data_IF_161967248905
#
_entry.id   IF_161967248905
#
_cell.length_a   1.000
_cell.length_b   1.000
_cell.length_c   1.000
_cell.angle_alpha   90.00
_cell.angle_beta   90.00
_cell.angle_gamma   90.00
#
_symmetry.space_group_name_H-M   'P 1'
#
loop_
_entity.id
_entity.type
_entity.pdbx_description
1 polymer ?
#
# COMPACT_ATOMS: atom_id res chain seq x y z
N UNK A 1 12.30 43.60 -64.69
CA UNK A 1 11.64 44.44 -64.08
C UNK A 1 10.47 43.22 -63.95
N UNK A 2 10.50 42.62 -62.35
CA UNK A 2 10.84 43.63 -61.13
C UNK A 2 11.99 42.47 -60.16
N UNK A 3 12.46 42.89 -59.51
CA UNK A 3 13.22 42.08 -58.41
C UNK A 3 12.80 42.83 -57.23
N UNK A 4 12.35 40.83 -56.56
CA UNK A 4 12.24 41.13 -55.09
C UNK A 4 12.88 40.68 -54.23
N UNK A 5 14.33 40.49 -54.10
CA UNK A 5 14.63 39.95 -52.09
C UNK A 5 14.42 40.96 -51.78
N UNK A 6 13.58 40.26 -50.60
CA UNK A 6 14.58 40.59 -49.03
C UNK A 6 13.78 39.57 -48.37
N UNK A 7 14.05 39.36 -47.17
CA UNK A 7 14.18 37.83 -46.15
C UNK A 7 13.65 38.53 -44.86
N UNK A 8 12.68 37.74 -44.80
CA UNK A 8 11.77 38.20 -43.30
C UNK A 8 11.99 36.21 -42.86
N UNK A 9 12.86 35.79 -42.45
CA UNK A 9 12.88 34.78 -41.03
C UNK A 9 11.83 34.90 -39.90
N UNK A 10 10.82 34.11 -39.51
CA UNK A 10 9.80 34.19 -38.76
C UNK A 10 9.81 34.54 -37.38
N UNK A 11 9.27 35.54 -36.88
CA UNK A 11 9.22 36.48 -35.76
C UNK A 11 9.47 35.25 -34.54
N UNK A 12 10.75 35.15 -33.91
CA UNK A 12 10.75 34.39 -32.79
C UNK A 12 9.93 35.25 -31.82
N UNK A 13 9.10 34.53 -31.20
CA UNK A 13 8.12 34.78 -30.04
C UNK A 13 9.03 34.54 -28.69
N UNK A 14 9.93 35.85 -28.30
CA UNK A 14 10.46 35.72 -27.11
C UNK A 14 9.60 35.12 -25.95
N UNK A 15 9.54 34.30 -25.73
CA UNK A 15 8.71 33.71 -24.49
C UNK A 15 9.41 34.76 -23.11
N UNK A 16 8.92 35.65 -22.90
CA UNK A 16 8.98 36.08 -21.80
C UNK A 16 9.32 35.01 -20.91
N UNK A 17 10.21 34.86 -20.24
CA UNK A 17 10.70 33.95 -18.82
C UNK A 17 10.20 34.57 -17.73
N UNK A 18 8.78 34.13 -17.47
CA UNK A 18 8.08 34.39 -16.08
C UNK A 18 8.30 32.48 -15.78
N UNK A 19 9.74 32.95 -15.10
CA UNK A 19 9.68 31.81 -14.30
C UNK A 19 8.51 32.24 -13.31
N UNK A 20 7.35 31.32 -13.54
CA UNK A 20 6.32 30.94 -12.61
C UNK A 20 7.13 30.05 -11.26
N UNK A 21 7.41 30.62 -10.42
CA UNK A 21 7.91 29.93 -9.10
C UNK A 21 7.25 28.83 -8.60
N UNK A 22 5.55 28.93 -8.91
CA UNK A 22 4.63 27.76 -8.81
C UNK A 22 4.93 26.51 -8.50
N UNK A 23 6.16 25.90 -9.27
CA UNK A 23 6.45 24.49 -9.50
C UNK A 23 7.21 24.11 -7.83
N UNK A 24 7.93 25.50 -7.40
CA UNK A 24 8.39 24.96 -6.03
C UNK A 24 7.59 24.99 -5.07
N UNK A 25 6.32 25.65 -5.33
CA UNK A 25 5.28 25.70 -3.62
C UNK A 25 4.95 24.45 -3.68
N UNK A 26 4.68 23.62 -4.74
CA UNK A 26 4.19 22.33 -4.50
C UNK A 26 4.64 21.43 -3.09
N UNK A 27 6.54 21.80 -3.57
CA UNK A 27 7.63 20.91 -2.37
C UNK A 27 7.36 21.37 -0.97
N UNK A 28 6.98 22.40 -0.88
CA UNK A 28 6.80 23.55 0.54
C UNK A 28 5.95 22.57 1.02
N UNK A 29 5.03 22.09 0.93
CA UNK A 29 3.81 21.33 1.89
C UNK A 29 4.33 20.49 2.90
N UNK A 30 5.13 19.59 2.50
CA UNK A 30 6.14 18.37 2.75
C UNK A 30 6.50 18.04 3.96
N UNK A 31 7.43 19.41 4.14
CA UNK A 31 8.18 19.81 5.56
C UNK A 31 8.11 19.85 6.87
N UNK A 32 6.63 19.84 7.14
CA UNK A 32 5.83 19.50 8.67
C UNK A 32 5.38 18.30 9.25
N UNK A 33 5.37 17.35 7.69
CA UNK A 33 4.78 15.68 8.54
C UNK A 33 6.48 14.94 9.08
N UNK A 34 6.37 14.30 10.13
CA UNK A 34 7.31 13.60 10.44
C UNK A 34 6.69 12.09 10.94
N UNK A 35 7.18 11.41 10.54
CA UNK A 35 6.80 10.02 11.24
C UNK A 35 7.58 9.46 11.99
N UNK A 36 7.06 9.24 13.23
CA UNK A 36 7.58 8.40 14.28
C UNK A 36 7.17 7.16 14.46
N UNK A 37 8.21 6.18 14.39
CA UNK A 37 7.78 4.39 14.84
C UNK A 37 8.13 4.12 16.53
N UNK A 38 7.40 4.29 17.28
CA UNK A 38 7.47 3.17 18.42
C UNK A 38 7.12 1.75 19.02
N UNK A 39 8.85 1.15 18.78
CA UNK A 39 8.37 -0.35 18.84
C UNK A 39 9.98 -0.70 19.73
N UNK A 40 9.26 -1.72 20.54
CA UNK A 40 10.23 -2.65 21.31
C UNK A 40 11.10 -3.58 20.26
N UNK A 41 10.76 -3.79 19.35
CA UNK A 41 11.42 -4.79 17.78
C UNK A 41 12.14 -4.20 17.43
N UNK A 42 13.67 -4.83 17.62
CA UNK A 42 15.22 -4.03 17.07
C UNK A 42 15.19 -4.45 15.74
N UNK A 43 14.88 -6.07 15.59
CA UNK A 43 15.43 -6.41 13.91
C UNK A 43 14.70 -7.77 13.95
N UNK A 44 13.55 -7.09 13.18
CA UNK A 44 12.92 -8.27 12.76
C UNK A 44 13.38 -9.10 11.15
N UNK A 45 13.10 -10.02 11.06
CA UNK A 45 13.84 -10.38 9.45
C UNK A 45 12.87 -10.17 8.56
N UNK A 46 11.23 -10.12 8.67
CA UNK A 46 10.42 -10.07 7.57
C UNK A 46 9.44 -9.35 8.37
N UNK A 47 8.60 -8.14 7.72
CA UNK A 47 7.58 -7.50 7.70
C UNK A 47 6.37 -8.01 6.49
N UNK A 48 5.20 -8.18 7.33
CA UNK A 48 4.12 -8.20 6.91
C UNK A 48 3.04 -6.99 7.07
N UNK A 49 2.51 -6.18 5.94
CA UNK A 49 2.04 -5.14 6.27
C UNK A 49 0.63 -5.26 5.66
N UNK A 50 -0.10 -4.98 6.05
CA UNK A 50 -1.70 -4.72 6.10
C UNK A 50 -2.16 -3.59 6.01
N UNK A 51 -2.44 -3.04 4.44
CA UNK A 51 -2.92 -1.58 4.17
C UNK A 51 -4.37 -2.29 3.44
N UNK A 52 -4.69 -0.80 3.73
CA UNK A 52 -6.73 -0.71 3.22
C UNK A 52 -7.37 -1.26 4.35
N UNK A 53 -8.65 -1.08 4.61
CA UNK A 53 -9.63 -2.04 5.26
C UNK A 53 -9.31 -3.81 5.18
N UNK A 54 -8.86 -4.69 4.06
CA UNK A 54 -8.91 -5.35 4.24
C UNK A 54 -7.62 -6.29 4.73
N UNK A 55 -6.57 -5.95 4.82
CA UNK A 55 -5.39 -6.21 4.67
C UNK A 55 -5.29 -5.80 6.62
N UNK A 56 -5.25 -4.87 6.79
CA UNK A 56 -5.77 -3.99 8.08
C UNK A 56 -6.00 -5.08 9.05
N UNK A 57 -7.60 -5.40 8.75
CA UNK A 57 -8.57 -6.48 9.76
C UNK A 57 -7.58 -7.71 9.68
N UNK A 58 -7.34 -8.08 8.29
CA UNK A 58 -6.47 -9.63 8.55
C UNK A 58 -5.84 -9.38 9.77
N UNK A 59 -4.55 -8.66 9.52
CA UNK A 59 -3.67 -8.60 10.31
C UNK A 59 -4.40 -8.24 12.18
N UNK A 60 -5.08 -7.31 11.89
CA UNK A 60 -5.51 -7.20 13.45
C UNK A 60 -6.55 -8.59 14.37
N UNK A 61 -6.27 -9.27 13.06
CA UNK A 61 -7.56 -10.85 13.12
C UNK A 61 -6.36 -11.84 13.65
N UNK A 62 -5.02 -11.99 13.47
CA UNK A 62 -4.36 -12.93 14.07
C UNK A 62 -4.13 -13.34 14.68
N UNK A 63 -4.30 -14.82 16.08
CA UNK A 63 -3.79 -15.46 16.89
C UNK A 63 -2.25 -15.03 17.13
N UNK A 64 -2.41 -14.85 18.56
CA UNK A 64 -0.56 -15.65 19.17
C UNK A 64 0.25 -14.32 18.09
N UNK A 65 -0.69 -13.23 18.35
CA UNK A 65 -0.02 -12.11 18.26
C UNK A 65 0.34 -10.92 19.33
N UNK A 66 1.41 -10.54 19.86
CA UNK A 66 1.74 -10.04 20.69
C UNK A 66 1.74 -8.26 20.38
N UNK A 67 1.44 -7.08 21.32
CA UNK A 67 1.08 -5.58 20.66
C UNK A 67 3.01 -5.75 20.68
N UNK A 68 3.39 -4.99 19.66
CA UNK A 68 4.71 -4.72 19.57
C UNK A 68 5.20 -2.72 19.36
N UNK A 69 4.23 -1.93 19.40
CA UNK A 69 4.33 -0.80 18.80
C UNK A 69 3.21 -0.02 18.22
N UNK A 70 3.81 1.56 18.16
CA UNK A 70 2.65 2.06 17.05
C UNK A 70 3.54 2.66 16.01
N UNK A 71 2.65 3.34 14.51
CA UNK A 71 3.61 4.34 13.81
C UNK A 71 2.37 5.48 14.24
N UNK A 72 3.09 6.84 13.88
CA UNK A 72 3.20 7.59 14.29
C UNK A 72 2.90 8.74 14.01
N UNK A 73 1.97 9.89 13.54
CA UNK A 73 2.39 10.50 12.21
C UNK A 73 1.96 12.06 12.72
N UNK A 74 2.94 12.77 12.89
CA UNK A 74 2.88 14.17 13.63
C UNK A 74 3.16 15.19 12.52
N UNK A 75 2.46 16.34 13.22
CA UNK A 75 2.06 17.18 12.21
C UNK A 75 1.97 18.69 13.10
N UNK A 76 3.28 19.61 13.21
CA UNK A 76 3.34 20.64 13.92
C UNK A 76 3.01 19.83 15.56
N UNK A 77 1.99 20.04 16.21
CA UNK A 77 1.55 19.39 17.98
C UNK A 77 0.67 18.50 17.71
N UNK A 78 0.28 18.23 16.53
CA UNK A 78 -0.98 16.74 16.60
C UNK A 78 0.27 16.20 16.28
N UNK A 79 -0.09 14.67 17.13
CA UNK A 79 0.00 13.15 16.68
C UNK A 79 -0.65 12.09 16.57
N UNK A 80 -0.90 11.59 15.52
CA UNK A 80 -2.05 10.69 15.17
C UNK A 80 -1.42 8.89 14.81
N UNK A 81 -2.21 8.32 15.35
CA UNK A 81 -1.62 6.78 14.96
C UNK A 81 -2.09 6.49 14.05
N UNK A 82 -1.59 6.17 13.06
CA UNK A 82 -1.47 5.69 11.77
C UNK A 82 -0.74 4.18 11.55
N UNK A 83 -0.36 3.50 12.38
CA UNK A 83 -0.74 1.91 12.45
C UNK A 83 -0.54 1.31 13.92
N UNK A 84 -0.72 0.41 13.67
CA UNK A 84 -0.44 -0.44 14.96
C UNK A 84 0.89 -1.80 14.60
N UNK A 85 1.76 -1.99 15.48
CA UNK A 85 2.59 -3.05 15.18
C UNK A 85 2.00 -4.40 16.28
N UNK A 86 2.63 -5.48 15.53
CA UNK A 86 2.18 -6.98 16.61
C UNK A 86 3.00 -7.64 15.86
N UNK A 87 4.04 -8.49 16.69
CA UNK A 87 5.10 -8.86 16.85
C UNK A 87 4.73 -10.51 16.91
N UNK A 88 4.95 -11.82 15.45
CA UNK A 88 4.67 -13.61 15.51
C UNK A 88 5.88 -13.78 15.69
N UNK A 89 6.61 -14.55 16.19
CA UNK A 89 8.05 -14.84 16.08
C UNK A 89 8.73 -13.78 15.47
N UNK A 90 9.56 -13.94 14.26
CA UNK A 90 10.79 -13.43 13.94
C UNK A 90 9.84 -12.40 13.03
N UNK A 91 8.75 -12.12 12.86
CA UNK A 91 7.82 -11.70 11.82
C UNK A 91 7.14 -10.58 12.69
N UNK A 92 7.49 -9.17 12.10
CA UNK A 92 6.57 -7.90 12.50
C UNK A 92 5.43 -7.65 11.84
N UNK A 93 4.47 -7.60 12.12
CA UNK A 93 3.25 -7.53 11.77
C UNK A 93 2.39 -5.83 12.10
N UNK A 94 2.44 -5.01 10.72
CA UNK A 94 1.90 -4.35 10.86
C UNK A 94 0.40 -3.83 10.45
N UNK A 95 -0.65 -2.59 10.88
CA UNK A 95 -2.00 -2.99 10.51
C UNK A 95 -1.97 -1.18 10.12
N UNK A 96 -2.19 -0.87 9.32
CA UNK A 96 -2.33 0.79 9.02
C UNK A 96 -3.26 0.90 8.84
N UNK A 97 -3.87 1.90 9.32
CA UNK A 97 -4.99 2.90 9.13
C UNK A 97 -4.59 3.94 7.92
N UNK A 98 -5.59 4.38 7.08
CA UNK A 98 -6.02 4.85 6.03
C UNK A 98 -4.64 6.15 5.91
N UNK A 99 -3.95 6.27 5.03
CA UNK A 99 -2.56 7.08 4.69
C UNK A 99 -2.90 7.80 3.20
N UNK A 100 -2.93 9.05 3.52
CA UNK A 100 -2.57 9.56 2.21
C UNK A 100 -1.46 9.52 1.21
N UNK A 101 -1.76 9.34 -0.02
CA UNK A 101 -0.57 8.39 -0.84
C UNK A 101 0.77 9.69 -1.26
N UNK A 102 0.37 10.85 -1.22
CA UNK A 102 1.31 11.89 -0.95
C UNK A 102 2.60 11.60 0.03
N UNK A 103 2.12 10.84 1.30
CA UNK A 103 2.52 10.63 2.47
C UNK A 103 3.76 9.67 2.61
N UNK A 104 2.96 8.49 1.66
CA UNK A 104 3.60 7.14 1.51
C UNK A 104 4.87 6.98 1.54
N UNK A 105 5.85 7.61 0.90
CA UNK A 105 7.30 7.63 0.83
C UNK A 105 7.99 8.21 1.96
N UNK A 106 7.23 8.97 2.95
CA UNK A 106 7.85 9.37 4.03
C UNK A 106 7.93 8.33 5.47
N UNK A 107 6.67 7.10 5.12
CA UNK A 107 6.06 6.16 6.29
C UNK A 107 7.25 4.85 5.75
N UNK A 108 7.38 4.54 4.36
CA UNK A 108 8.16 3.76 4.15
C UNK A 108 10.05 4.64 4.28
N UNK A 109 10.83 5.01 4.03
CA UNK A 109 11.77 5.79 4.64
C UNK A 109 11.53 5.52 5.89
N UNK A 110 10.82 5.89 7.16
CA UNK A 110 10.82 5.36 8.35
C UNK A 110 10.85 4.41 9.03
N UNK A 111 10.25 3.53 8.11
CA UNK A 111 10.31 2.28 8.38
C UNK A 111 11.50 1.28 8.07
N UNK A 112 12.08 1.36 6.85
CA UNK A 112 13.68 1.08 6.37
C UNK A 112 14.86 1.74 7.02
N UNK A 113 14.43 2.50 7.65
CA UNK A 113 15.33 3.37 8.39
C UNK A 113 15.39 2.66 9.76
N UNK A 114 14.16 2.36 10.17
CA UNK A 114 14.08 1.90 11.58
C UNK A 114 14.59 0.21 11.78
N UNK A 115 13.99 -1.01 10.64
CA UNK A 115 14.54 -1.95 10.96
C UNK A 115 15.17 -2.70 9.29
N UNK A 116 16.26 -3.38 9.55
CA UNK A 116 16.68 -3.85 8.50
C UNK A 116 16.16 -5.17 7.90
N UNK A 117 15.31 -5.10 7.80
CA UNK A 117 14.48 -6.33 7.16
C UNK A 117 14.91 -6.70 5.81
N UNK A 118 14.60 -8.29 5.59
CA UNK A 118 15.05 -9.42 4.57
C UNK A 118 14.17 -9.43 3.48
N UNK A 119 13.01 -9.24 3.88
CA UNK A 119 11.63 -9.60 3.34
C UNK A 119 10.76 -8.55 3.55
N UNK A 120 9.56 -8.70 2.11
CA UNK A 120 8.16 -7.70 2.90
C UNK A 120 7.05 -8.39 2.10
N UNK A 121 6.00 -8.18 2.81
CA UNK A 121 4.71 -8.48 2.68
C UNK A 121 4.20 -7.54 2.72
N UNK A 122 2.92 -6.99 1.64
CA UNK A 122 1.85 -6.15 1.91
C UNK A 122 1.19 -6.92 1.36
N UNK A 123 -0.38 -6.85 2.19
CA UNK A 123 -2.09 -7.62 2.14
C UNK A 123 -2.38 -6.07 1.80
N UNK A 124 -2.59 -5.93 0.52
CA UNK A 124 -3.13 -5.26 -0.79
C UNK A 124 -4.38 -5.39 -1.02
N UNK A 125 -4.99 -4.12 -1.51
CA UNK A 125 -6.59 -4.54 -1.85
C UNK A 125 -6.89 -3.78 -3.47
N UNK A 126 -7.49 -4.43 -4.30
CA UNK A 126 -7.75 -3.52 -5.46
C UNK A 126 -9.54 -3.79 -6.01
N UNK A 127 -10.28 -2.62 -6.30
CA UNK A 127 -11.65 -2.44 -6.81
C UNK A 127 -11.63 -3.00 -8.29
N UNK A 128 -13.11 -3.32 -8.26
CA UNK A 128 -13.15 -3.72 -9.92
C UNK A 128 -13.21 -2.77 -10.83
N UNK A 129 -13.50 -1.64 -10.69
CA UNK A 129 -13.47 -0.62 -11.53
C UNK A 129 -12.11 0.41 -12.01
N UNK A 130 -10.93 -0.60 -10.74
CA UNK A 130 -9.34 -0.10 -11.00
C UNK A 130 -9.08 -1.50 -11.86
N UNK A 131 -9.50 -2.05 -11.73
CA UNK A 131 -8.64 -3.57 -12.47
C UNK A 131 -9.53 -3.90 -14.10
N UNK A 132 -8.41 -4.28 -14.75
CA UNK A 132 -8.87 -4.83 -16.07
C UNK A 132 -7.85 -6.04 -16.14
N UNK A 133 -8.39 -7.22 -16.66
CA UNK A 133 -8.21 -8.51 -16.92
C UNK A 133 -7.67 -8.82 -18.10
N UNK A 134 -6.62 -9.40 -18.71
CA UNK A 134 -6.40 -9.81 -19.81
C UNK A 134 -7.32 -10.89 -20.72
N UNK A 135 -7.93 -12.06 -19.73
CA UNK A 135 -9.11 -13.12 -19.87
C UNK A 135 -10.23 -12.47 -19.76
N UNK A 136 -10.63 -12.61 -21.47
CA UNK A 136 -12.33 -11.97 -20.98
C UNK A 136 -13.67 -12.91 -20.84
N UNK A 137 -14.05 -12.84 -19.64
CA UNK A 137 -14.88 -13.55 -19.15
C UNK A 137 -14.40 -14.34 -17.82
N UNK A 138 -13.14 -14.19 -17.22
CA UNK A 138 -12.37 -14.48 -16.03
C UNK A 138 -13.15 -12.89 -15.21
N UNK A 139 -14.75 -14.01 -14.58
CA UNK A 139 -15.15 -13.32 -13.68
C UNK A 139 -14.19 -13.52 -12.36
N UNK A 140 -14.26 -12.31 -11.16
CA UNK A 140 -13.41 -12.13 -10.46
C UNK A 140 -14.33 -13.24 -9.44
N UNK A 141 -13.71 -14.64 -10.02
CA UNK A 141 -13.79 -15.69 -8.95
C UNK A 141 -12.72 -15.86 -7.52
N UNK A 142 -14.17 -16.04 -6.46
CA UNK A 142 -13.30 -16.02 -5.40
C UNK A 142 -12.85 -17.39 -4.94
N UNK A 143 -11.39 -17.22 -4.07
CA UNK A 143 -10.55 -16.35 -3.68
C UNK A 143 -9.76 -15.75 -4.48
N UNK A 144 -10.32 -14.35 -5.12
CA UNK A 144 -9.15 -13.75 -6.03
C UNK A 144 -7.96 -13.02 -5.37
N UNK A 145 -6.99 -13.70 -5.47
CA UNK A 145 -5.66 -13.08 -5.75
C UNK A 145 -4.61 -12.72 -6.64
N UNK A 146 -3.87 -11.16 -6.31
CA UNK A 146 -3.00 -11.12 -7.97
C UNK A 146 -2.01 -10.49 -6.48
N UNK A 147 -0.44 -11.05 -7.71
CA UNK A 147 0.51 -10.86 -6.98
C UNK A 147 1.35 -9.76 -8.16
N UNK A 148 1.87 -8.81 -7.23
CA UNK A 148 3.04 -7.81 -7.61
C UNK A 148 4.22 -8.48 -6.75
N UNK A 149 5.89 -8.43 -7.41
CA UNK A 149 6.74 -9.09 -6.74
C UNK A 149 7.66 -8.13 -7.36
N UNK A 150 8.90 -7.69 -6.35
CA UNK A 150 10.20 -7.23 -6.74
C UNK A 150 10.93 -8.14 -8.07
N UNK A 151 11.87 -7.65 -8.76
CA UNK A 151 12.80 -8.93 -9.97
C UNK A 151 13.79 -9.74 -9.09
N UNK A 152 13.74 -9.19 -7.81
CA UNK A 152 15.02 -10.22 -6.80
C UNK A 152 13.92 -11.15 -6.23
N UNK A 153 12.59 -11.15 -6.05
CA UNK A 153 11.77 -11.90 -5.46
C UNK A 153 12.04 -13.28 -6.31
N UNK A 154 11.55 -14.60 -5.72
CA UNK A 154 11.32 -15.78 -5.76
C UNK A 154 9.86 -15.71 -6.59
N UNK A 155 10.12 -16.37 -7.95
CA UNK A 155 9.13 -16.75 -8.87
C UNK A 155 7.92 -17.89 -7.96
N UNK A 156 6.97 -17.15 -7.45
CA UNK A 156 6.18 -18.75 -7.42
C UNK A 156 4.96 -18.94 -8.44
N UNK A 157 4.89 -20.37 -8.94
CA UNK A 157 4.11 -20.32 -10.27
C UNK A 157 2.98 -20.63 -9.78
N UNK A 158 2.13 -20.41 -8.80
CA UNK A 158 1.15 -20.71 -8.21
C UNK A 158 0.49 -19.51 -7.85
N UNK A 159 1.19 -18.13 -8.34
CA UNK A 159 0.59 -16.85 -8.31
C UNK A 159 0.58 -16.13 -9.56
N UNK A 160 -0.78 -15.64 -9.49
CA UNK A 160 -1.07 -15.04 -10.67
C UNK A 160 -0.79 -13.34 -10.63
N UNK A 161 0.05 -12.94 -11.23
CA UNK A 161 0.45 -12.16 -11.72
C UNK A 161 -0.44 -10.48 -11.75
N UNK A 162 0.13 -9.87 -10.81
CA UNK A 162 -1.33 -8.43 -11.25
C UNK A 162 -0.76 -7.74 -12.63
N UNK A 163 -1.74 -8.09 -13.40
CA UNK A 163 -1.29 -7.44 -15.04
C UNK A 163 -1.14 -6.23 -15.19
N UNK A 164 -0.36 -5.85 -16.34
CA UNK A 164 -0.49 -4.66 -17.33
C UNK A 164 -1.90 -4.65 -17.80
N UNK A 165 -3.34 -3.31 -17.89
CA UNK A 165 -2.24 -1.63 -17.38
C UNK A 165 -2.49 -1.96 -15.93
N UNK A 166 -3.02 -2.38 -14.90
CA UNK A 166 -3.26 -2.30 -13.51
C UNK A 166 -1.78 -1.73 -12.73
N UNK A 167 -2.52 -0.82 -11.88
CA UNK A 167 -1.06 -0.03 -11.09
C UNK A 167 -1.40 0.26 -10.06
N UNK A 168 -0.80 -0.20 -8.99
CA UNK A 168 -1.13 0.27 -7.60
C UNK A 168 -0.14 1.66 -6.80
N UNK A 169 -0.89 1.86 -6.13
CA UNK A 169 -0.62 3.62 -5.49
C UNK A 169 -0.61 3.60 -3.89
N UNK A 170 -0.09 4.88 -4.05
CA UNK A 170 0.16 4.91 -1.81
C UNK A 170 1.35 4.26 -1.66
N UNK A 171 1.20 3.61 -0.56
CA UNK A 171 2.08 3.15 0.35
C UNK A 171 2.44 1.61 -0.09
N UNK A 172 1.36 1.13 -0.62
CA UNK A 172 1.96 -0.63 -1.69
C UNK A 172 3.02 -0.30 -2.82
N UNK A 173 2.95 1.10 -3.44
CA UNK A 173 3.64 1.31 -4.80
C UNK A 173 4.82 1.88 -3.78
N UNK A 174 4.83 2.68 -3.30
CA UNK A 174 6.19 3.17 -2.40
C UNK A 174 6.81 2.38 -1.56
N UNK A 175 6.29 1.42 -0.97
CA UNK A 175 7.47 -0.03 -0.42
C UNK A 175 8.13 -0.42 -1.35
N UNK A 176 6.66 -0.84 -2.53
CA UNK A 176 7.51 -1.81 -3.76
C UNK A 176 8.72 -1.45 -4.80
N UNK A 177 8.63 0.25 -4.78
CA UNK A 177 9.69 0.89 -5.48
C UNK A 177 10.80 1.21 -4.53
N UNK A 178 10.75 0.80 -3.50
CA UNK A 178 12.15 1.32 -2.53
C UNK A 178 12.83 -0.05 -2.43
N UNK A 179 11.82 -1.45 -2.06
CA UNK A 179 12.24 -2.23 -2.45
C UNK A 179 13.35 -2.92 -3.59
N UNK A 180 12.62 -2.50 -4.66
CA UNK A 180 13.02 -2.90 -5.94
C UNK A 180 14.07 -2.02 -5.90
N UNK A 181 14.18 -0.79 -6.10
CA UNK A 181 15.92 0.37 -6.44
C UNK A 181 16.78 -0.60 -5.41
N UNK A 182 16.27 -0.85 -3.65
CA UNK A 182 17.30 -1.66 -3.05
C UNK A 182 17.57 -3.01 -3.15
N UNK A 183 16.83 -3.74 -4.28
CA UNK A 183 17.01 -5.30 -4.29
C UNK A 183 16.88 -5.98 -2.65
N UNK A 184 15.46 -5.70 -2.73
CA UNK A 184 15.10 -6.41 -1.87
C UNK A 184 13.75 -7.14 -1.92
N UNK A 185 13.53 -8.52 -1.40
CA UNK A 185 12.51 -9.58 -1.86
C UNK A 185 11.57 -8.49 -1.20
N UNK A 186 10.22 -8.49 -1.79
CA UNK A 186 9.00 -7.72 -1.61
C UNK A 186 7.54 -8.59 -2.60
N UNK A 187 6.72 -8.93 -1.80
CA UNK A 187 5.58 -9.44 -2.66
C UNK A 187 4.71 -8.45 -2.35
N UNK A 188 3.63 -8.11 -2.85
CA UNK A 188 1.91 -7.18 -2.43
C UNK A 188 1.51 -8.32 -3.18
N UNK A 189 0.53 -8.93 -2.09
CA UNK A 189 -0.72 -9.81 -2.05
C UNK A 189 -1.69 -8.68 -2.64
N UNK A 190 -2.43 -8.67 -3.56
CA UNK A 190 -3.52 -7.72 -4.12
C UNK A 190 -4.85 -8.68 -3.93
N UNK A 191 -5.64 -8.53 -2.99
CA UNK A 191 -7.24 -9.18 -3.32
C UNK A 191 -8.23 -8.23 -3.58
N UNK A 192 -8.82 -8.61 -4.04
CA UNK A 192 -10.31 -8.10 -4.87
C UNK A 192 -11.04 -7.75 -3.39
N UNK A 193 -11.18 -6.21 -3.14
CA UNK A 193 -12.61 -5.96 -2.45
C UNK A 193 -13.31 -5.72 -3.17
N UNK A 194 -14.67 -5.85 -2.71
CA UNK A 194 -16.16 -4.94 -3.41
C UNK A 194 -16.55 -4.15 -2.13
N UNK A 195 -17.48 -3.61 -2.80
CA UNK A 195 -18.10 -2.57 -2.07
C UNK A 195 -19.78 -2.54 -2.07
N UNK A 196 -20.15 -2.61 -0.95
CA UNK A 196 -21.70 -2.24 -1.08
C UNK A 196 -22.78 -0.92 -0.76
N UNK A 197 -22.99 -0.18 -1.52
CA UNK A 197 -23.64 1.22 -1.18
C UNK A 197 -22.60 2.11 -0.77
N UNK A 198 -21.44 1.99 -1.80
CA UNK A 198 -20.19 2.62 -1.72
C UNK A 198 -19.36 2.55 -0.36
N UNK A 199 -19.56 1.80 0.13
CA UNK A 199 -18.90 1.31 1.23
C UNK A 199 -18.42 -0.06 1.06
N UNK A 200 -16.91 -0.11 1.47
CA UNK A 200 -16.25 -1.15 1.20
C UNK A 200 -16.33 -2.13 2.15
N UNK A 201 -16.39 -3.42 1.61
CA UNK A 201 -16.72 -4.83 2.42
C UNK A 201 -15.44 -5.79 2.32
N UNK A 202 -15.13 -5.97 3.75
CA UNK A 202 -14.00 -7.45 4.03
C UNK A 202 -14.91 -8.42 4.17
N UNK A 203 -14.78 -9.17 3.59
CA UNK A 203 -15.47 -10.62 3.07
C UNK A 203 -14.52 -11.74 3.35
N UNK A 204 -15.02 -13.05 4.11
CA UNK A 204 -14.23 -13.96 4.01
C UNK A 204 -13.63 -14.55 2.82
N UNK A 205 -13.61 -14.44 1.60
CA UNK A 205 -13.05 -14.25 0.95
C UNK A 205 -12.07 -14.07 0.55
N UNK A 206 -12.01 -12.52 0.47
CA UNK A 206 -10.90 -11.47 0.39
C UNK A 206 -9.71 -12.16 2.02
N UNK A 207 -10.07 -12.15 3.09
CA UNK A 207 -9.01 -12.84 4.05
C UNK A 207 -8.56 -14.15 3.61
N UNK A 208 -9.43 -15.18 2.94
CA UNK A 208 -8.95 -16.38 2.66
C UNK A 208 -7.68 -16.06 1.71
N UNK A 209 -7.97 -15.51 0.62
CA UNK A 209 -7.37 -15.10 -0.41
C UNK A 209 -5.56 -14.58 0.05
N UNK A 210 -5.76 -13.84 1.24
CA UNK A 210 -4.38 -13.19 2.15
C UNK A 210 -4.05 -14.82 2.60
N UNK A 211 -4.85 -15.21 3.62
CA UNK A 211 -4.19 -16.80 4.03
C UNK A 211 -3.48 -18.17 2.81
N UNK A 212 -4.29 -17.90 1.83
CA UNK A 212 -3.75 -18.33 0.74
C UNK A 212 -2.64 -17.90 0.05
N UNK A 213 -2.63 -16.73 -0.11
CA UNK A 213 -1.01 -15.94 -0.75
C UNK A 213 -0.08 -16.19 0.55
N UNK A 214 -0.38 -15.76 1.71
CA UNK A 214 1.05 -16.00 2.56
C UNK A 214 1.31 -17.60 3.45
N UNK A 215 0.49 -18.55 2.76
CA UNK A 215 0.47 -19.74 2.81
C UNK A 215 1.66 -20.53 1.84
N UNK A 216 1.69 -19.81 0.54
CA UNK A 216 2.39 -20.23 0.13
C UNK A 216 3.63 -19.84 -0.36
N UNK A 217 3.85 -18.42 0.91
CA UNK A 217 4.80 -18.13 0.86
C UNK A 217 6.28 -18.58 2.10
N UNK A 218 5.24 -19.38 2.49
CA UNK A 218 5.40 -20.48 4.15
C UNK A 218 5.13 -19.54 5.10
N UNK A 219 4.19 -18.69 5.20
CA UNK A 219 3.44 -18.35 6.49
C UNK A 219 2.33 -18.83 6.92
N UNK A 220 1.95 -19.49 8.05
CA UNK A 220 0.80 -20.17 8.46
C UNK A 220 0.12 -19.25 9.55
N UNK A 221 -0.05 -18.45 9.05
CA UNK A 221 -0.82 -17.25 10.09
C UNK A 221 -2.35 -17.85 10.24
N UNK A 222 -2.99 -17.94 11.45
CA UNK A 222 -4.68 -18.43 11.75
C UNK A 222 -5.22 -16.98 11.83
N UNK A 223 -6.56 -17.08 11.63
CA UNK A 223 -7.39 -15.74 12.24
C UNK A 223 -7.96 -16.23 13.65
N UNK A 224 -8.29 -15.21 14.04
CA UNK A 224 -9.60 -15.12 15.34
C UNK A 224 -10.30 -15.18 14.96
N UNK A 225 -11.37 -15.88 14.43
CA UNK A 225 -12.79 -15.96 14.47
C UNK A 225 -13.74 -15.30 15.22
N UNK A 226 -12.94 -14.85 17.17
CA UNK A 226 -13.44 -13.83 18.05
C UNK A 226 -13.47 -12.42 17.75
N UNK A 227 -12.05 -12.20 17.23
CA UNK A 227 -11.95 -11.04 16.99
C UNK A 227 -12.40 -10.68 15.77
N UNK A 228 -12.59 -11.32 14.42
CA UNK A 228 -13.31 -10.94 13.44
C UNK A 228 -15.09 -10.54 13.47
N UNK A 229 -15.56 -10.92 14.50
CA UNK A 229 -17.06 -11.43 14.58
C UNK A 229 -16.93 -9.71 15.46
N UNK A 230 -16.36 -9.68 16.37
CA UNK A 230 -16.18 -8.10 17.02
C UNK A 230 -16.07 -7.19 16.67
N UNK A 231 -15.22 -7.02 15.17
CA UNK A 231 -14.91 -6.11 14.57
C UNK A 231 -16.27 -5.77 13.21
N UNK A 232 -16.86 -6.98 12.72
CA UNK A 232 -18.23 -6.96 12.03
C UNK A 232 -18.92 -5.90 12.90
N UNK A 233 -19.01 -6.63 14.52
CA UNK A 233 -20.22 -5.62 15.11
C UNK A 233 -20.25 -4.54 15.40
N UNK A 234 -18.30 -3.87 15.09
CA UNK A 234 -18.34 -2.30 14.92
C UNK A 234 -18.15 -1.33 14.07
N UNK A 235 -18.19 -2.01 12.95
CA UNK A 235 -18.44 -1.78 11.28
C UNK A 235 -20.19 -1.87 11.30
N UNK A 236 -21.02 -2.68 12.29
CA UNK A 236 -22.50 -2.50 11.68
C UNK A 236 -23.46 -1.71 12.97
N UNK A 237 -22.44 -1.32 14.00
CA UNK A 237 -23.06 -0.01 14.84
C UNK A 237 -22.70 0.90 14.50
N UNK A 238 -21.93 1.30 13.84
CA UNK A 238 -21.55 2.46 12.52
C UNK A 238 -22.71 2.98 11.64
N UNK A 239 -23.24 1.29 11.25
CA UNK A 239 -24.30 1.29 10.05
C UNK A 239 -25.93 1.93 10.52
N UNK A 240 -25.82 1.98 11.86
CA UNK A 240 -27.21 2.08 12.40
C UNK A 240 -27.48 3.93 12.52
N UNK A 241 -26.73 4.47 12.23
CA UNK A 241 -26.91 6.27 12.45
C UNK A 241 -26.44 7.16 11.80
N UNK A 242 -26.80 6.43 10.11
CA UNK A 242 -27.19 6.90 8.90
C UNK A 242 -28.59 6.99 8.22
#
# INVERSE_FOLDING_TARGET
MMDYEETSAPVRYALDDHDSDEELEASKVFDKVTIKIETQVTTPSTLIIGLDQPGKVYVQSLLHTQPAGTILRQIDNTTETKARLYQHEDTLLIAFDAIVPEEAHLYTQAMMQQWKVNKMIVLDSFRAVGYVSHVWGEDLVPPFLRVLQTSVSEHQPKFTLFETPNMVQGLSAAILNHCEIHQMVCYDLLSFQESMYGQLLVTNETLTAYETGLSLLGYQLKLDQGKLSQMDQEQSSHRLYL
#
